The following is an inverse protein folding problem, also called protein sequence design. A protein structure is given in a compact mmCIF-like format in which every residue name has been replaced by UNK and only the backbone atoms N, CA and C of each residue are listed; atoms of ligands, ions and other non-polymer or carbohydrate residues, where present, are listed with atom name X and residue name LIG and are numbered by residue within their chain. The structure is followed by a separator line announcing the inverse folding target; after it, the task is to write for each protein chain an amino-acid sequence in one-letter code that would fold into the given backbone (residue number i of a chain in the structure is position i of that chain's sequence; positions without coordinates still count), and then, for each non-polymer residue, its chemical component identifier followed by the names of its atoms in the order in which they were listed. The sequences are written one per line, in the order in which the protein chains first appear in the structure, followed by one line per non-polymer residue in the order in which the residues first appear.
data_IF_887862656586
#
_entry.id   IF_887862656586
#
_cell.length_a   1.000
_cell.length_b   1.000
_cell.length_c   1.000
_cell.angle_alpha   90.00
_cell.angle_beta   90.00
_cell.angle_gamma   90.00
#
_symmetry.space_group_name_H-M   'P 1'
#
loop_
_entity.id
_entity.type
_entity.pdbx_description
1 polymer ?
#
# COMPACT_ATOMS: atom_id res chain seq x y z
N UNK A 1 -22.65 -7.05 5.49
CA UNK A 1 -21.40 -6.01 5.77
C UNK A 1 -21.71 -4.22 6.31
N UNK A 2 -21.47 -4.49 7.49
CA UNK A 2 -21.53 -2.41 7.22
C UNK A 2 -20.12 -1.76 7.27
N UNK A 3 -20.32 -0.69 6.94
CA UNK A 3 -19.08 0.44 7.06
C UNK A 3 -17.82 0.49 7.87
N UNK A 4 -18.52 0.01 9.22
CA UNK A 4 -17.19 -0.12 10.12
C UNK A 4 -16.60 -1.45 10.13
N UNK A 5 -17.23 -2.26 9.73
CA UNK A 5 -16.42 -3.86 9.04
C UNK A 5 -15.31 -3.41 7.72
N UNK A 6 -16.15 -2.85 6.94
CA UNK A 6 -15.34 -2.62 5.92
C UNK A 6 -13.69 -2.26 6.18
N UNK A 7 -13.67 -1.28 7.19
CA UNK A 7 -12.55 -0.43 7.34
C UNK A 7 -11.47 -1.35 8.17
N UNK A 8 -12.51 -2.45 9.52
CA UNK A 8 -11.53 -3.19 9.90
C UNK A 8 -10.49 -3.94 8.59
N UNK A 9 -11.60 -5.04 7.88
CA UNK A 9 -10.96 -5.85 6.86
C UNK A 9 -10.11 -4.97 6.41
N UNK A 10 -9.95 -3.81 5.72
CA UNK A 10 -9.08 -2.97 5.05
C UNK A 10 -7.71 -3.42 6.19
N UNK A 11 -7.61 -2.98 7.34
CA UNK A 11 -6.87 -2.49 8.53
C UNK A 11 -6.47 -4.17 8.76
N UNK A 12 -6.96 -5.18 8.32
CA UNK A 12 -6.29 -6.16 8.56
C UNK A 12 -5.32 -6.50 7.46
N UNK A 13 -5.97 -6.71 6.21
CA UNK A 13 -5.79 -6.41 5.05
C UNK A 13 -4.14 -5.78 4.70
N UNK A 14 -4.37 -4.65 5.11
CA UNK A 14 -2.82 -3.65 5.27
C UNK A 14 -1.62 -4.07 6.11
N UNK A 15 -1.93 -4.93 7.29
CA UNK A 15 -1.05 -5.63 8.43
C UNK A 15 -0.60 -7.02 7.63
N UNK A 16 -1.48 -7.63 7.14
CA UNK A 16 -1.08 -9.09 6.23
C UNK A 16 -2.19 -9.22 5.26
N UNK A 17 -1.50 -8.86 4.11
CA UNK A 17 -2.45 -9.31 2.88
C UNK A 17 -2.57 -11.19 2.36
N UNK A 18 -2.05 -11.90 3.49
CA UNK A 18 -2.06 -13.26 3.45
C UNK A 18 -3.21 -13.72 3.93
N UNK A 19 -4.14 -12.96 5.12
CA UNK A 19 -5.14 -13.83 5.97
C UNK A 19 -5.83 -14.05 4.83
N UNK A 20 -6.43 -15.29 5.08
CA UNK A 20 -7.74 -16.09 4.14
C UNK A 20 -9.04 -15.35 4.80
N UNK A 21 -9.73 -15.11 3.56
CA UNK A 21 -11.15 -14.59 4.08
C UNK A 21 -11.64 -15.55 5.04
N UNK A 22 -11.28 -17.04 5.64
CA UNK A 22 -12.25 -17.48 6.62
C UNK A 22 -11.46 -17.09 8.16
N UNK A 23 -10.42 -16.51 7.82
CA UNK A 23 -9.69 -16.24 9.07
C UNK A 23 -10.10 -14.64 9.75
N UNK A 24 -10.08 -13.64 8.40
CA UNK A 24 -10.77 -11.95 8.17
C UNK A 24 -12.46 -12.50 8.76
N UNK A 25 -13.17 -13.30 8.51
CA UNK A 25 -14.52 -13.31 8.81
C UNK A 25 -14.50 -13.98 9.99
N UNK A 26 -13.24 -14.68 10.62
CA UNK A 26 -13.48 -14.88 12.10
C UNK A 26 -12.76 -13.80 13.32
N UNK A 27 -12.12 -13.48 12.47
CA UNK A 27 -11.93 -11.42 12.75
C UNK A 27 -12.75 -10.16 12.97
N UNK A 28 -13.35 -10.13 12.21
CA UNK A 28 -14.20 -9.57 11.78
C UNK A 28 -15.76 -9.75 12.30
N UNK A 29 -16.01 -10.84 12.60
CA UNK A 29 -17.61 -11.24 13.05
C UNK A 29 -18.54 -11.73 12.00
N UNK A 30 -18.16 -11.61 10.38
CA UNK A 30 -18.51 -11.62 9.14
C UNK A 30 -18.89 -13.00 8.74
N UNK A 31 -19.73 -13.12 7.71
CA UNK A 31 -19.86 -14.54 7.19
C UNK A 31 -18.86 -14.41 5.97
N UNK A 32 -18.16 -15.47 5.98
CA UNK A 32 -17.02 -15.51 4.60
C UNK A 32 -17.24 -14.95 3.37
N UNK A 33 -18.75 -15.15 3.06
CA UNK A 33 -18.90 -14.87 1.90
C UNK A 33 -19.51 -13.32 1.94
N UNK A 34 -19.58 -13.10 2.78
CA UNK A 34 -19.49 -11.28 2.75
C UNK A 34 -18.37 -11.14 2.67
N UNK A 35 -17.27 -11.49 3.54
CA UNK A 35 -15.67 -10.70 3.51
C UNK A 35 -15.41 -11.01 2.08
N UNK A 36 -15.48 -12.52 1.33
CA UNK A 36 -15.36 -12.63 -0.18
C UNK A 36 -15.86 -11.28 -1.28
N UNK A 37 -17.08 -11.39 -0.66
CA UNK A 37 -18.03 -10.05 -1.95
C UNK A 37 -17.62 -9.02 -1.56
N UNK A 38 -17.07 -8.32 -0.08
CA UNK A 38 -16.49 -7.38 0.34
C UNK A 38 -15.08 -7.23 -0.44
N UNK A 39 -14.25 -7.97 -0.35
CA UNK A 39 -12.83 -7.86 -0.90
C UNK A 39 -13.04 -7.67 -2.30
N UNK A 40 -13.42 -8.61 -2.99
CA UNK A 40 -14.08 -8.26 -5.07
C UNK A 40 -14.75 -6.74 -5.01
N UNK A 41 -15.24 -6.25 -4.14
CA UNK A 41 -16.25 -4.86 -4.08
C UNK A 41 -15.18 -4.09 -4.14
N UNK A 42 -13.66 -4.43 -3.70
CA UNK A 42 -13.31 -2.96 -3.02
C UNK A 42 -12.39 -2.94 -4.00
N UNK A 43 -11.66 -4.58 -4.39
CA UNK A 43 -10.87 -4.42 -5.90
C UNK A 43 -11.20 -4.17 -6.80
N UNK A 44 -12.22 -4.25 -7.22
CA UNK A 44 -13.35 -3.57 -8.30
C UNK A 44 -13.69 -2.11 -8.35
N UNK A 45 -13.58 -1.53 -7.43
CA UNK A 45 -13.94 -0.20 -7.25
C UNK A 45 -12.40 0.19 -7.05
N UNK A 46 -11.38 -0.26 -6.87
CA UNK A 46 -9.93 0.28 -6.88
C UNK A 46 -9.42 0.96 -5.26
N UNK A 47 -10.36 0.87 -4.52
CA UNK A 47 -10.08 0.47 -2.90
C UNK A 47 -8.88 -0.26 -2.80
N UNK A 48 -8.80 -1.69 -2.83
CA UNK A 48 -7.70 -2.09 -2.94
C UNK A 48 -6.79 -1.99 -4.29
N UNK A 49 -5.46 -1.32 -4.04
CA UNK A 49 -4.88 -1.01 -5.48
C UNK A 49 -4.08 -2.54 -5.80
N UNK A 50 -3.17 -2.45 -4.71
CA UNK A 50 -2.58 -4.26 -5.00
C UNK A 50 -1.95 -4.60 -3.68
N UNK A 51 -1.41 -5.55 -3.63
CA UNK A 51 -0.99 -6.07 -2.58
C UNK A 51 0.01 -6.13 -2.47
N UNK A 52 1.82 -6.13 -1.45
CA UNK A 52 2.73 -5.75 -1.64
C UNK A 52 3.75 -6.46 -0.38
N UNK A 53 4.26 -6.85 -0.73
CA UNK A 53 5.45 -8.05 -0.04
C UNK A 53 6.79 -6.61 -0.01
N UNK A 54 7.13 -6.83 1.50
CA UNK A 54 8.43 -6.22 1.88
C UNK A 54 9.14 -7.02 1.56
N UNK A 55 10.43 -6.92 0.96
CA UNK A 55 11.53 -7.96 0.64
C UNK A 55 12.56 -7.38 1.22
N UNK A 56 13.42 -8.00 1.64
CA UNK A 56 15.15 -7.87 1.94
C UNK A 56 15.45 -7.59 0.48
N UNK A 57 16.24 -6.88 -0.10
CA UNK A 57 16.68 -7.25 -1.16
C UNK A 57 18.35 -7.69 -1.11
N UNK A 58 18.85 -7.03 0.01
CA UNK A 58 20.32 -7.66 0.73
C UNK A 58 19.99 -8.99 0.27
N UNK A 59 19.43 -9.83 0.90
CA UNK A 59 19.34 -11.47 1.29
C UNK A 59 18.96 -11.60 -0.08
N UNK A 60 18.06 -11.11 -0.65
CA UNK A 60 17.77 -11.57 -2.63
C UNK A 60 18.82 -11.72 -3.09
N UNK A 61 20.28 -11.34 -2.66
CA UNK A 61 21.24 -11.20 -3.47
C UNK A 61 21.37 -10.10 -4.70
N UNK A 62 20.70 -8.59 -4.12
CA UNK A 62 20.56 -7.84 -5.20
C UNK A 62 21.32 -6.60 -3.96
N UNK A 63 22.26 -6.20 -4.99
CA UNK A 63 23.21 -5.19 -3.76
C UNK A 63 22.62 -3.61 -3.77
N UNK A 64 21.90 -2.84 -3.64
CA UNK A 64 21.20 -1.60 -3.45
C UNK A 64 22.22 -1.23 -3.15
N UNK A 65 22.60 0.33 -4.53
CA UNK A 65 23.78 1.11 -3.69
C UNK A 65 22.65 2.52 -3.65
N UNK A 66 22.50 3.06 -2.82
CA UNK A 66 21.57 4.26 -2.40
C UNK A 66 22.95 5.70 -2.72
N UNK A 67 22.42 6.52 -3.47
CA UNK A 67 23.22 7.72 -3.52
C UNK A 67 22.27 8.74 -3.25
N UNK A 68 22.40 9.57 -2.25
CA UNK A 68 22.03 10.97 -2.15
C UNK A 68 22.26 12.12 -2.74
N UNK A 69 21.09 12.83 -3.87
CA UNK A 69 21.83 13.75 -3.94
C UNK A 69 21.54 15.11 -3.72
N UNK A 70 21.81 15.72 -2.81
CA UNK A 70 21.56 16.65 -2.23
C UNK A 70 21.94 17.98 -3.09
N UNK A 71 20.91 18.89 -3.73
CA UNK A 71 21.53 20.46 -4.51
C UNK A 71 20.89 21.13 -3.34
N UNK A 72 21.85 22.20 -3.49
CA UNK A 72 21.81 23.76 -3.32
C UNK A 72 21.60 24.61 -4.04
N UNK A 73 20.23 25.28 -4.13
CA UNK A 73 20.44 26.28 -5.45
C UNK A 73 20.01 27.28 -4.37
N UNK A 74 21.29 28.49 -4.90
CA UNK A 74 20.70 30.14 -4.44
C UNK A 74 20.36 30.44 -5.68
N UNK A 75 19.08 30.93 -5.20
CA UNK A 75 18.49 31.91 -6.20
C UNK A 75 18.89 32.54 -7.04
N UNK A 76 18.92 32.92 -8.10
CA UNK A 76 19.69 34.12 -8.72
C UNK A 76 18.53 34.77 -9.28
N UNK A 77 18.98 36.62 -8.91
CA UNK A 77 17.32 37.61 -9.22
C UNK A 77 17.33 37.68 -11.22
N UNK A 78 16.05 37.55 -11.25
CA UNK A 78 15.41 37.74 -12.35
C UNK A 78 15.40 36.23 -13.20
N UNK A 79 15.71 35.07 -13.10
CA UNK A 79 15.89 34.30 -13.84
C UNK A 79 15.13 32.95 -13.62
N UNK A 80 14.99 32.64 -12.10
CA UNK A 80 13.92 31.56 -11.29
C UNK A 80 14.22 30.13 -11.44
N UNK A 81 13.76 29.50 -11.48
CA UNK A 81 14.13 28.12 -11.61
C UNK A 81 14.27 27.44 -13.03
N UNK A 82 14.17 27.97 -14.06
CA UNK A 82 13.98 27.45 -15.33
C UNK A 82 15.20 26.99 -16.14
N UNK A 83 16.41 27.11 -15.37
CA UNK A 83 17.93 26.91 -16.18
C UNK A 83 18.19 25.93 -15.90
N UNK A 84 17.49 24.49 -15.28
CA UNK A 84 17.72 23.09 -14.39
C UNK A 84 17.05 22.22 -14.96
N UNK A 85 16.20 22.24 -16.12
CA UNK A 85 15.38 21.37 -16.43
C UNK A 85 15.92 20.58 -17.87
#
# INVERSE_FOLDING_TARGET
MNQSSKLDLLRILEQDPRYTPEQIATMVGESVEDVRAAIAELEQDRTIRRYKTIVDWSRAGEEQVWALIEVRVTPQRDTGFDAIA
#
